data_IF_521301866398
#
_entry.id   IF_521301866398
#
_cell.length_a   1.000
_cell.length_b   1.000
_cell.length_c   1.000
_cell.angle_alpha   90.00
_cell.angle_beta   90.00
_cell.angle_gamma   90.00
#
_symmetry.space_group_name_H-M   'P 1'
#
loop_
_entity.id
_entity.type
_entity.pdbx_description
1 polymer ?
#
# COMPACT_ATOMS: atom_id res chain seq x y z
N UNK A 1 9.33 29.92 -0.92
CA UNK A 1 9.32 28.54 -1.30
C UNK A 1 9.64 29.11 -2.46
N UNK A 2 10.22 27.81 -2.94
CA UNK A 2 10.44 27.27 -4.22
C UNK A 2 9.94 25.74 -4.81
N UNK A 3 9.64 25.35 -6.12
CA UNK A 3 9.63 23.81 -6.23
C UNK A 3 11.11 22.62 -6.12
N UNK A 4 11.91 24.02 -6.37
CA UNK A 4 13.03 23.41 -6.42
C UNK A 4 13.48 23.22 -4.99
N UNK A 5 13.39 23.96 -3.83
CA UNK A 5 13.75 23.77 -2.71
C UNK A 5 12.90 22.77 -1.84
N UNK A 6 11.43 22.73 -2.38
CA UNK A 6 10.83 21.19 -2.18
C UNK A 6 11.38 20.17 -2.40
N UNK A 7 11.30 19.80 -4.01
CA UNK A 7 12.96 18.66 -4.09
C UNK A 7 13.31 18.64 -3.72
N UNK A 8 14.36 19.71 -2.82
CA UNK A 8 15.67 19.18 -2.26
C UNK A 8 15.47 18.81 -0.48
N UNK A 9 14.59 19.06 -0.16
CA UNK A 9 13.49 18.61 1.18
C UNK A 9 13.43 17.43 0.83
N UNK A 10 12.94 16.69 0.24
CA UNK A 10 11.99 15.68 0.19
C UNK A 10 12.93 14.92 0.08
N UNK A 11 14.11 15.02 -1.10
CA UNK A 11 15.33 13.96 -1.27
C UNK A 11 16.04 13.98 -0.35
N UNK A 12 16.49 14.95 0.61
CA UNK A 12 16.85 14.32 1.92
C UNK A 12 16.25 13.82 2.68
N UNK A 13 15.03 14.42 3.08
CA UNK A 13 13.77 13.65 3.93
C UNK A 13 13.84 12.45 3.77
N UNK A 14 13.66 11.44 2.64
CA UNK A 14 13.89 10.00 2.17
C UNK A 14 15.31 9.21 2.19
N UNK A 15 15.80 10.09 2.17
CA UNK A 15 17.33 9.64 2.11
C UNK A 15 17.76 9.69 3.73
N UNK A 16 17.58 10.31 4.26
CA UNK A 16 18.31 10.75 5.77
C UNK A 16 19.77 10.62 5.40
N UNK A 17 19.74 11.71 4.39
CA UNK A 17 21.63 11.71 4.01
C UNK A 17 21.86 12.73 3.04
N UNK A 18 22.19 14.21 3.07
CA UNK A 18 22.34 15.13 2.21
C UNK A 18 23.38 15.08 1.04
N UNK A 19 24.50 14.09 1.28
CA UNK A 19 25.15 13.86 0.02
C UNK A 19 24.24 12.57 -1.10
N UNK A 20 23.67 12.14 -0.45
CA UNK A 20 22.80 10.54 -1.28
C UNK A 20 21.49 11.78 -2.28
N UNK A 21 21.30 12.34 -1.63
CA UNK A 21 20.28 13.38 -1.98
C UNK A 21 20.80 14.33 -3.02
N UNK A 22 22.02 14.73 -2.77
CA UNK A 22 22.41 16.20 -3.82
C UNK A 22 22.90 15.16 -4.66
N UNK A 23 23.66 13.92 -4.94
CA UNK A 23 23.73 12.63 -5.98
C UNK A 23 22.61 12.69 -7.18
N UNK A 24 21.39 12.07 -5.95
CA UNK A 24 19.88 11.90 -6.80
C UNK A 24 19.56 13.20 -7.99
N UNK A 25 19.96 14.30 -7.30
CA UNK A 25 19.37 15.81 -7.86
C UNK A 25 20.53 16.22 -8.96
N UNK A 26 21.67 15.14 -9.01
CA UNK A 26 22.86 16.29 -9.88
C UNK A 26 23.21 17.61 -8.93
N UNK A 27 23.06 17.79 -7.74
CA UNK A 27 22.92 19.02 -7.26
C UNK A 27 24.62 18.53 -6.30
N UNK A 28 25.33 19.78 -6.20
CA UNK A 28 26.29 19.72 -4.46
C UNK A 28 25.97 19.80 -3.77
N UNK A 29 26.60 18.64 -3.09
CA UNK A 29 26.02 18.86 -1.00
C UNK A 29 26.04 20.45 -0.84
N UNK A 30 27.19 20.99 -1.38
CA UNK A 30 26.90 22.82 -0.59
C UNK A 30 25.47 23.46 -0.91
N UNK A 31 25.05 23.20 -2.89
CA UNK A 31 23.93 23.58 -2.71
C UNK A 31 22.61 22.77 -2.31
N UNK A 32 22.70 21.62 -1.78
CA UNK A 32 21.47 21.03 -1.65
C UNK A 32 21.57 21.28 -0.20
N UNK A 33 22.90 21.79 0.71
CA UNK A 33 22.79 22.44 2.26
C UNK A 33 21.89 23.68 2.45
N UNK A 34 22.67 24.50 1.29
CA UNK A 34 22.00 25.92 1.39
C UNK A 34 20.69 25.65 0.96
N UNK A 35 19.95 25.31 -0.38
CA UNK A 35 18.74 24.94 -0.42
C UNK A 35 17.50 24.50 0.77
N UNK A 36 18.12 23.70 1.53
CA UNK A 36 17.64 23.62 2.77
C UNK A 36 17.24 24.84 3.71
N UNK A 37 18.65 25.64 4.11
CA UNK A 37 19.12 26.00 4.91
C UNK A 37 18.14 27.64 4.21
N UNK A 38 18.13 27.95 3.61
CA UNK A 38 17.44 28.97 2.70
C UNK A 38 15.96 28.75 3.38
N UNK A 39 15.20 27.42 2.81
CA UNK A 39 14.12 27.20 3.14
C UNK A 39 12.98 27.45 4.49
N UNK A 40 14.61 26.73 5.79
CA UNK A 40 14.39 26.65 6.97
C UNK A 40 14.33 28.52 7.54
N UNK A 41 15.57 29.09 6.87
CA UNK A 41 15.46 30.41 7.14
C UNK A 41 14.42 31.31 7.06
N UNK A 42 13.49 31.05 5.97
CA UNK A 42 12.65 32.09 5.52
C UNK A 42 11.26 32.20 6.38
N UNK A 43 11.71 30.82 7.26
CA UNK A 43 10.17 30.72 7.46
C UNK A 43 10.51 30.34 9.45
N UNK A 44 11.51 30.45 9.55
CA UNK A 44 12.25 30.73 11.05
C UNK A 44 11.60 29.19 11.53
N UNK A 45 11.68 28.32 10.86
CA UNK A 45 11.04 26.52 11.30
C UNK A 45 12.73 25.51 10.80
N UNK A 46 13.33 24.88 11.44
CA UNK A 46 13.71 23.99 11.79
C UNK A 46 13.32 22.36 11.02
N UNK A 47 13.59 21.88 10.06
CA UNK A 47 12.58 20.84 9.32
C UNK A 47 13.92 19.26 9.51
N UNK A 48 15.13 20.28 9.89
CA UNK A 48 16.17 18.72 10.07
C UNK A 48 17.05 18.90 11.02
N UNK A 49 16.79 17.76 11.86
CA UNK A 49 18.11 17.96 13.14
C UNK A 49 19.04 17.26 12.63
N UNK A 50 20.86 17.80 13.14
CA UNK A 50 21.74 16.71 13.09
C UNK A 50 22.37 15.71 14.08
N UNK A 51 21.75 14.71 13.60
CA UNK A 51 22.19 13.02 14.83
C UNK A 51 23.99 12.52 14.03
N UNK A 52 24.55 13.12 14.60
CA UNK A 52 26.10 12.60 14.68
C UNK A 52 26.59 12.60 13.14
N UNK A 53 26.17 12.14 12.17
CA UNK A 53 26.85 11.81 10.82
C UNK A 53 25.66 11.88 9.44
N UNK A 54 24.18 11.68 10.30
CA UNK A 54 23.07 12.10 10.03
C UNK A 54 22.04 13.04 9.72
N UNK A 55 21.09 12.96 9.38
CA UNK A 55 20.22 14.23 9.32
C UNK A 55 19.06 13.21 9.34
N UNK A 56 18.08 13.90 10.81
CA UNK A 56 16.68 13.67 10.68
C UNK A 56 15.46 14.33 10.67
N UNK A 57 14.63 14.19 10.18
CA UNK A 57 13.44 15.22 10.39
C UNK A 57 13.17 15.36 11.71
N UNK A 58 12.77 16.54 11.97
CA UNK A 58 12.49 17.09 12.96
C UNK A 58 11.13 17.46 13.05
N UNK A 59 9.89 17.31 14.42
CA UNK A 59 8.58 17.37 14.09
C UNK A 59 7.68 18.33 13.31
N UNK A 60 8.50 19.39 13.04
CA UNK A 60 7.85 20.19 12.19
C UNK A 60 7.99 19.51 10.57
N UNK A 61 9.54 19.13 10.27
CA UNK A 61 9.92 18.19 9.43
C UNK A 61 9.48 17.16 8.52
N UNK A 62 8.40 16.05 9.72
CA UNK A 62 7.28 15.25 9.45
C UNK A 62 6.25 15.43 9.00
N UNK A 63 6.01 16.70 9.49
CA UNK A 63 4.46 17.03 9.17
C UNK A 63 4.49 18.05 8.15
N UNK A 64 5.49 18.65 8.00
CA UNK A 64 5.49 19.27 6.26
C UNK A 64 5.88 18.64 4.89
N UNK A 65 6.64 17.35 5.49
CA UNK A 65 6.85 16.55 4.34
C UNK A 65 5.63 15.82 3.22
N UNK A 66 4.71 15.89 3.55
CA UNK A 66 3.30 14.93 3.31
C UNK A 66 2.87 16.17 2.46
N UNK A 67 2.82 17.71 2.80
CA UNK A 67 2.33 19.20 2.42
C UNK A 67 4.02 19.63 1.24
N UNK A 68 4.65 19.04 1.17
CA UNK A 68 5.99 19.40 0.46
C UNK A 68 5.54 17.92 -1.18
N UNK A 69 5.43 17.16 -0.57
CA UNK A 69 5.02 15.89 -1.47
C UNK A 69 3.59 16.27 -2.53
N UNK A 70 2.82 16.90 -1.65
CA UNK A 70 1.60 17.17 -2.57
C UNK A 70 1.62 18.38 -3.56
N UNK A 71 2.34 19.19 -2.88
CA UNK A 71 2.82 20.40 -3.85
C UNK A 71 3.61 20.37 -5.06
N UNK A 72 4.19 19.19 -4.70
CA UNK A 72 5.58 18.86 -5.94
C UNK A 72 4.68 17.64 -7.03
N UNK A 73 3.62 16.92 -6.51
CA UNK A 73 2.90 16.07 -7.63
C UNK A 73 2.02 17.46 -7.86
N UNK A 74 1.10 18.09 -7.56
CA UNK A 74 0.24 18.91 -8.43
C UNK A 74 0.86 20.01 -9.34
N UNK A 75 2.22 20.18 -8.84
CA UNK A 75 3.20 21.20 -10.48
C UNK A 75 3.63 19.81 -11.39
N UNK A 76 3.49 18.48 -11.42
CA UNK A 76 3.84 17.76 -11.83
C UNK A 76 2.26 17.43 -12.59
N UNK A 77 1.34 17.18 -12.16
CA UNK A 77 0.13 17.35 -12.80
C UNK A 77 -0.20 18.00 -14.09
N UNK A 78 0.06 19.28 -13.44
CA UNK A 78 0.23 20.70 -14.18
C UNK A 78 0.93 20.75 -15.67
N UNK A 79 1.73 19.92 -15.48
CA UNK A 79 2.97 19.65 -16.59
C UNK A 79 2.61 18.77 -17.52
N UNK A 80 2.10 17.53 -17.14
CA UNK A 80 1.29 16.62 -17.71
C UNK A 80 0.30 16.77 -18.55
N UNK A 81 -0.78 18.16 -18.07
CA UNK A 81 -1.77 18.27 -18.34
C UNK A 81 -1.63 19.43 -19.73
N UNK A 82 -0.22 20.36 -19.48
CA UNK A 82 0.28 20.87 -20.65
C UNK A 82 0.56 20.06 -21.94
N UNK A 83 1.14 19.25 -21.30
CA UNK A 83 1.85 17.87 -22.39
C UNK A 83 1.07 17.11 -23.17
N UNK A 84 0.03 16.61 -22.08
CA UNK A 84 -1.48 16.34 -22.97
C UNK A 84 -1.99 16.98 -23.94
N UNK A 85 -2.11 18.66 -23.52
CA UNK A 85 -3.06 19.44 -24.76
C UNK A 85 -1.85 19.82 -25.67
N UNK A 86 -0.47 19.47 -25.88
CA UNK A 86 0.17 19.63 -26.75
C UNK A 86 0.36 18.61 -27.75
N UNK A 87 -0.76 17.16 -27.98
CA UNK A 87 -1.42 16.05 -28.61
C UNK A 87 0.15 14.83 -28.21
N UNK A 88 1.02 14.78 -27.35
CA UNK A 88 1.66 13.85 -26.89
C UNK A 88 1.00 13.00 -26.33
N UNK A 89 1.17 11.82 -26.67
CA UNK A 89 1.13 10.47 -26.38
C UNK A 89 1.78 10.03 -25.40
N UNK A 90 2.37 10.48 -24.59
CA UNK A 90 3.39 10.11 -23.44
C UNK A 90 2.75 10.78 -21.99
N UNK A 91 3.22 10.03 -20.87
CA UNK A 91 2.57 10.19 -19.55
C UNK A 91 3.39 9.31 -18.55
N UNK A 92 2.94 9.18 -17.48
CA UNK A 92 3.62 8.71 -16.48
C UNK A 92 2.18 7.45 -15.33
N UNK A 93 2.01 6.77 -15.34
CA UNK A 93 1.13 6.60 -14.26
C UNK A 93 1.89 5.70 -12.67
N UNK A 94 2.18 6.27 -12.19
CA UNK A 94 2.43 5.75 -10.83
C UNK A 94 1.43 5.56 -9.95
N UNK A 95 1.67 3.83 -9.79
CA UNK A 95 0.12 3.03 -9.08
C UNK A 95 1.26 2.53 -7.47
N UNK A 96 0.16 2.38 -7.11
CA UNK A 96 0.55 1.78 -5.25
C UNK A 96 -0.55 0.28 -5.31
N UNK A 97 0.16 -0.31 -4.87
CA UNK A 97 -0.85 -1.18 -4.15
C UNK A 97 -0.58 -2.20 -2.95
N UNK A 98 -1.81 -2.35 -3.00
CA UNK A 98 -1.56 -3.32 -1.64
C UNK A 98 -1.08 -5.03 -2.24
N UNK A 99 -0.48 -5.99 -1.27
CA UNK A 99 0.49 -7.54 -1.70
C UNK A 99 -0.23 -7.88 -2.34
N UNK A 100 -1.47 -8.15 -2.13
CA UNK A 100 -2.30 -9.19 -2.80
C UNK A 100 -2.72 -8.64 -4.25
N UNK A 101 -3.22 -7.72 -4.00
CA UNK A 101 -3.48 -6.70 -5.53
C UNK A 101 -2.44 -6.73 -6.56
N UNK A 102 -1.39 -6.18 -6.04
CA UNK A 102 0.10 -6.02 -6.56
C UNK A 102 0.65 -7.15 -7.56
N UNK A 103 0.14 -8.14 -6.54
CA UNK A 103 0.82 -9.72 -6.85
C UNK A 103 0.28 -10.79 -7.60
N UNK A 104 -1.43 -10.60 -7.31
CA UNK A 104 -2.17 -11.55 -8.11
C UNK A 104 -3.09 -11.03 -9.09
N UNK A 105 -3.42 -9.54 -8.87
CA UNK A 105 -4.80 -9.53 -9.69
C UNK A 105 -4.09 -8.38 -10.57
N UNK A 106 -3.29 -7.09 -10.46
CA UNK A 106 -2.82 -6.31 -11.21
C UNK A 106 -1.72 -6.20 -12.49
N UNK A 107 -1.28 -7.58 -12.26
CA UNK A 107 -0.20 -7.82 -13.66
C UNK A 107 -0.42 -8.00 -15.00
N UNK A 108 -1.90 -8.46 -14.95
CA UNK A 108 -2.61 -9.03 -16.40
C UNK A 108 -2.94 -8.19 -16.51
N UNK A 109 -3.60 -7.04 -15.82
CA UNK A 109 -4.35 -5.84 -16.10
C UNK A 109 -3.32 -4.65 -16.72
N UNK A 110 -2.25 -5.17 -16.14
CA UNK A 110 -0.89 -3.42 -16.60
C UNK A 110 -0.10 -4.16 -17.93
N UNK A 111 0.16 -5.14 -17.82
CA UNK A 111 0.31 -6.39 -19.27
C UNK A 111 -0.62 -5.75 -20.46
N UNK A 112 -2.36 -5.96 -20.03
CA UNK A 112 -3.16 -5.55 -21.64
C UNK A 112 -3.08 -4.19 -21.45
N UNK A 113 -2.63 -3.22 -20.38
CA UNK A 113 -2.98 -2.03 -20.72
C UNK A 113 -1.58 -1.28 -21.49
N UNK A 114 -0.44 -1.57 -21.12
CA UNK A 114 0.81 -1.53 -21.70
C UNK A 114 0.59 -1.37 -22.94
N UNK A 115 0.33 -2.75 -23.26
CA UNK A 115 0.35 -3.32 -25.38
C UNK A 115 -0.52 -2.39 -25.63
N UNK A 116 -1.84 -1.77 -25.05
CA UNK A 116 -2.30 -0.60 -25.70
C UNK A 116 -2.26 0.52 -25.77
N UNK A 117 -1.41 0.93 -24.90
CA UNK A 117 -0.70 2.13 -24.62
C UNK A 117 0.79 2.75 -24.26
N UNK A 118 1.58 1.76 -25.26
CA UNK A 118 3.10 1.62 -25.49
C UNK A 118 4.10 3.17 -24.77
N UNK A 119 3.10 4.27 -25.42
CA UNK A 119 3.94 5.89 -24.81
C UNK A 119 3.52 5.76 -23.24
N UNK A 120 2.85 5.13 -22.28
CA UNK A 120 2.70 5.80 -20.92
C UNK A 120 3.70 4.76 -20.49
N UNK A 121 4.21 5.51 -19.14
CA UNK A 121 5.58 4.40 -18.29
C UNK A 121 4.74 3.99 -17.30
N UNK A 122 4.38 2.82 -16.93
CA UNK A 122 4.01 2.56 -15.46
C UNK A 122 4.87 2.48 -14.71
N UNK A 123 4.75 2.93 -13.23
CA UNK A 123 5.53 2.34 -12.37
C UNK A 123 4.30 1.76 -10.90
N UNK A 124 4.49 0.52 -10.38
CA UNK A 124 4.11 -0.45 -9.91
C UNK A 124 4.92 -0.32 -8.40
N UNK A 125 4.83 0.11 -7.01
CA UNK A 125 5.07 -0.08 -6.01
C UNK A 125 4.35 -0.70 -4.97
N UNK A 126 4.66 -1.82 -4.44
CA UNK A 126 3.60 -2.53 -3.35
C UNK A 126 3.95 -1.32 -1.82
N UNK A 127 2.73 -1.80 -1.18
CA UNK A 127 2.50 -1.55 0.32
C UNK A 127 1.46 -1.85 0.69
N UNK A 128 1.26 -1.72 2.37
CA UNK A 128 0.07 -2.23 2.79
C UNK A 128 -1.02 -1.44 2.83
N UNK A 129 -2.15 -1.29 2.74
CA UNK A 129 -3.50 -0.58 2.99
C UNK A 129 -3.33 0.52 3.40
N UNK A 130 -2.49 0.94 4.33
CA UNK A 130 -1.98 2.30 5.71
C UNK A 130 -1.77 3.22 4.65
N UNK A 131 -0.33 2.47 4.28
CA UNK A 131 0.81 3.16 2.84
C UNK A 131 0.27 3.53 1.86
N UNK A 132 -0.65 2.70 0.85
CA UNK A 132 -1.30 3.34 0.14
C UNK A 132 -2.21 4.54 0.14
N UNK A 133 -2.83 4.16 1.14
CA UNK A 133 -3.73 5.34 1.68
C UNK A 133 -2.84 7.01 1.69
N UNK A 134 -1.70 6.97 2.34
CA UNK A 134 -0.96 7.47 1.98
C UNK A 134 -0.60 8.37 1.06
N UNK A 135 0.39 7.48 0.26
CA UNK A 135 0.82 7.55 -0.78
C UNK A 135 -0.18 8.20 -2.25
N UNK A 136 -1.54 7.91 -1.87
CA UNK A 136 -2.65 8.71 -2.51
C UNK A 136 -2.76 10.36 -2.49
N UNK A 137 -2.95 10.28 -1.05
CA UNK A 137 -3.21 11.58 -0.51
C UNK A 137 -2.05 12.64 -0.33
N UNK A 138 -0.32 11.81 -0.14
CA UNK A 138 0.54 12.78 -0.61
C UNK A 138 1.25 12.48 -1.99
N UNK A 139 0.53 12.28 -2.85
CA UNK A 139 0.87 12.23 -4.40
C UNK A 139 2.08 11.79 -4.74
N UNK A 140 2.45 10.87 -4.33
CA UNK A 140 3.63 9.98 -4.92
C UNK A 140 3.12 9.08 -5.28
N UNK A 141 1.65 8.70 -5.56
CA UNK A 141 1.08 7.73 -6.60
C UNK A 141 -0.46 8.45 -6.97
N UNK A 142 -0.42 8.28 -8.01
CA UNK A 142 -1.75 8.50 -9.00
C UNK A 142 -2.57 7.99 -8.62
N UNK A 143 -2.53 6.59 -8.30
CA UNK A 143 -3.92 5.45 -8.11
C UNK A 143 -3.52 4.69 -7.69
N UNK A 144 -3.84 4.23 -6.31
CA UNK A 144 -3.97 3.15 -4.90
C UNK A 144 -5.06 2.13 -5.53
N UNK A 145 -4.34 0.78 -5.40
CA UNK A 145 -5.37 -0.44 -4.88
C UNK A 145 -5.18 -0.99 -3.40
N UNK A 146 -5.83 -1.31 -2.90
CA UNK A 146 -6.28 -1.74 -1.70
C UNK A 146 -7.49 -3.12 -1.37
N UNK A 147 -7.58 -3.48 -0.24
CA UNK A 147 -8.42 -4.98 -0.49
C UNK A 147 -9.96 -4.46 0.39
N UNK A 148 -9.47 -3.28 0.69
CA UNK A 148 -11.11 -2.40 1.82
C UNK A 148 -11.53 -1.14 1.25
N UNK A 149 -12.89 -0.85 1.45
CA UNK A 149 -13.44 0.17 1.87
C UNK A 149 -12.32 1.27 2.56
N UNK A 150 -11.83 2.30 2.26
CA UNK A 150 -11.28 2.92 3.09
C UNK A 150 -11.99 4.43 3.70
N UNK A 151 -12.26 4.41 5.00
CA UNK A 151 -13.29 5.45 5.51
C UNK A 151 -12.98 6.95 5.23
N UNK A 152 -11.52 7.23 5.06
CA UNK A 152 -10.84 8.78 4.51
C UNK A 152 -11.90 8.92 3.62
N UNK A 153 -12.73 10.49 4.37
CA UNK A 153 -13.30 11.27 3.48
C UNK A 153 -12.73 11.95 1.98
N UNK A 154 -10.92 11.82 2.27
CA UNK A 154 -10.91 12.42 1.19
C UNK A 154 -9.96 11.90 0.32
N UNK A 155 -10.73 10.58 0.10
CA UNK A 155 -9.98 9.35 -0.94
C UNK A 155 -11.59 9.18 -1.52
N UNK A 156 -11.49 8.83 -2.59
CA UNK A 156 -12.15 8.06 -3.34
C UNK A 156 -12.25 6.92 -3.81
N UNK A 157 -12.78 5.32 -3.16
CA UNK A 157 -12.96 4.21 -3.28
C UNK A 157 -13.97 3.74 -4.19
N UNK A 158 -13.91 2.64 -5.21
CA UNK A 158 -14.35 2.18 -6.34
C UNK A 158 -13.75 0.79 -6.06
N UNK A 159 -15.14 -0.30 -5.95
CA UNK A 159 -14.76 -1.74 -6.00
C UNK A 159 -14.24 -1.95 -7.47
N UNK A 160 -13.44 -2.74 -8.10
CA UNK A 160 -12.67 -3.33 -8.79
C UNK A 160 -12.78 -4.85 -8.76
N UNK A 161 -12.98 -5.61 -8.37
CA UNK A 161 -12.89 -7.18 -8.10
C UNK A 161 -12.99 -7.94 -6.87
N UNK A 162 -13.12 -8.73 -6.61
CA UNK A 162 -13.63 -9.94 -5.19
C UNK A 162 -12.62 -10.48 -4.64
N UNK A 163 -12.86 -10.60 -3.33
CA UNK A 163 -11.75 -11.42 -2.55
C UNK A 163 -12.21 -12.27 -1.84
N UNK A 164 -11.81 -13.39 -1.47
CA UNK A 164 -12.29 -14.34 -0.45
C UNK A 164 -10.89 -14.36 0.33
N UNK A 165 -10.71 -14.09 1.97
CA UNK A 165 -10.13 -14.90 2.89
C UNK A 165 -10.60 -16.47 3.70
N UNK A 166 -9.36 -16.84 3.77
CA UNK A 166 -9.48 -18.51 4.53
C UNK A 166 -8.50 -18.52 5.08
N UNK A 167 -9.30 -18.96 6.68
CA UNK A 167 -8.59 -19.12 7.73
C UNK A 167 -7.95 -20.90 7.58
N UNK A 168 -6.45 -20.51 8.04
CA UNK A 168 -5.81 -21.80 7.71
C UNK A 168 -4.86 -21.97 8.63
N UNK A 169 -4.23 -23.34 8.42
CA UNK A 169 -3.30 -24.12 9.12
C UNK A 169 -2.82 -25.13 8.39
N UNK A 170 -1.43 -25.52 8.92
CA UNK A 170 -0.59 -26.76 8.58
C UNK A 170 -1.34 -27.95 8.25
N UNK A 171 -0.61 -28.92 7.28
CA UNK A 171 -1.51 -30.13 7.20
C UNK A 171 -1.71 -31.08 8.74
N UNK A 172 -2.34 -31.75 9.67
CA UNK A 172 -2.45 -32.44 10.38
C UNK A 172 -2.70 -31.13 11.33
N UNK A 173 -3.25 -30.21 11.52
CA UNK A 173 -3.74 -29.53 12.16
C UNK A 173 -5.29 -29.92 13.01
N UNK A 174 -4.85 -30.26 14.91
CA UNK A 174 -6.41 -31.13 14.76
C UNK A 174 -7.21 -29.78 15.29
N UNK A 175 -8.63 -30.32 14.50
CA UNK A 175 -9.66 -29.34 14.04
C UNK A 175 -10.05 -29.12 12.67
N UNK A 176 -9.47 -29.98 11.52
CA UNK A 176 -9.83 -30.13 10.26
C UNK A 176 -10.86 -30.32 10.54
N UNK A 177 -12.22 -29.87 9.67
CA UNK A 177 -13.49 -30.58 9.38
C UNK A 177 -14.24 -29.91 10.70
N UNK A 178 -13.83 -29.53 11.67
CA UNK A 178 -15.18 -29.07 12.34
C UNK A 178 -15.29 -27.69 12.33
N UNK A 179 -16.65 -26.56 12.61
CA UNK A 179 -16.97 -25.48 13.49
C UNK A 179 -15.74 -25.40 14.32
N UNK A 180 -15.41 -24.11 14.24
CA UNK A 180 -14.29 -23.25 15.02
C UNK A 180 -15.20 -22.74 15.85
N UNK A 181 -14.89 -23.03 17.46
CA UNK A 181 -15.43 -22.53 18.19
C UNK A 181 -14.23 -21.00 18.87
N UNK A 182 -14.59 -19.92 19.62
CA UNK A 182 -14.67 -18.79 19.66
C UNK A 182 -13.49 -18.94 20.93
N UNK A 183 -13.52 -20.24 21.39
CA UNK A 183 -12.26 -20.75 22.55
C UNK A 183 -11.36 -21.44 21.76
N UNK A 184 -11.38 -21.62 20.57
CA UNK A 184 -10.24 -22.07 19.97
C UNK A 184 -9.49 -21.31 19.07
N UNK A 185 -9.84 -20.33 19.06
CA UNK A 185 -9.40 -18.97 18.24
C UNK A 185 -8.39 -18.57 19.33
N UNK A 186 -9.31 -18.03 20.69
CA UNK A 186 -8.22 -17.60 21.78
C UNK A 186 -7.70 -18.33 22.16
N UNK A 187 -7.61 -19.51 22.39
CA UNK A 187 -6.07 -20.66 22.54
C UNK A 187 -5.22 -20.86 21.44
N UNK A 188 -5.63 -20.32 19.83
CA UNK A 188 -4.57 -20.41 18.74
C UNK A 188 -3.48 -19.73 18.77
N UNK A 189 -2.59 -20.55 18.37
CA UNK A 189 -1.15 -19.56 18.29
C UNK A 189 -1.26 -18.69 16.56
N UNK A 190 -0.87 -17.64 16.80
CA UNK A 190 -1.89 -16.92 15.61
C UNK A 190 -0.04 -16.54 14.66
N UNK A 191 -0.47 -16.34 13.68
CA UNK A 191 0.39 -15.97 12.51
C UNK A 191 -0.20 -14.77 11.94
N UNK A 192 0.48 -13.28 12.24
CA UNK A 192 -0.07 -12.75 11.29
C UNK A 192 0.53 -11.81 10.51
N UNK A 193 -0.51 -10.97 9.63
CA UNK A 193 0.01 -9.96 9.29
C UNK A 193 1.13 -8.63 9.85
N UNK A 194 1.83 -7.45 9.74
CA UNK A 194 1.98 -6.64 9.75
C UNK A 194 0.61 -5.82 10.48
N UNK A 195 0.54 -4.77 11.03
CA UNK A 195 -0.40 -3.63 11.52
C UNK A 195 -0.21 -2.65 10.57
N UNK A 196 -1.52 -2.09 9.79
CA UNK A 196 -1.96 -1.57 8.20
C UNK A 196 -2.35 -2.55 7.33
N UNK A 197 -2.33 -4.10 7.62
CA UNK A 197 -2.33 -4.91 6.53
C UNK A 197 -4.08 -4.78 6.54
N UNK A 198 -4.72 -4.77 5.24
CA UNK A 198 -6.34 -4.58 5.35
C UNK A 198 -6.56 -6.33 5.54
N UNK A 199 -5.36 -7.07 5.18
CA UNK A 199 -5.87 -9.05 5.81
C UNK A 199 -5.93 -9.09 6.94
N UNK A 200 -5.29 -8.15 7.87
CA UNK A 200 -4.75 -8.35 9.42
C UNK A 200 -6.09 -7.07 9.94
N UNK A 201 -6.76 -6.23 9.53
CA UNK A 201 -7.53 -5.78 10.33
C UNK A 201 -9.11 -6.31 9.58
N UNK A 202 -9.20 -7.41 8.73
CA UNK A 202 -10.70 -8.39 8.28
C UNK A 202 -10.31 -9.11 9.81
N UNK A 203 -9.03 -9.83 10.12
CA UNK A 203 -8.81 -11.02 10.68
C UNK A 203 -9.33 -10.10 12.15
N UNK A 204 -9.02 -9.06 12.57
CA UNK A 204 -9.38 -8.31 14.17
C UNK A 204 -10.59 -8.11 14.00
N UNK A 205 -11.33 -7.82 13.09
CA UNK A 205 -13.32 -7.53 12.98
C UNK A 205 -13.66 -8.62 13.18
N UNK A 206 -13.36 -9.84 12.67
CA UNK A 206 -13.88 -10.91 12.54
C UNK A 206 -13.92 -11.82 14.22
N UNK A 207 -12.54 -11.62 14.72
CA UNK A 207 -12.35 -12.35 15.91
C UNK A 207 -13.05 -11.32 17.62
N UNK A 208 -13.02 -9.93 17.23
CA UNK A 208 -14.11 -9.49 17.83
C UNK A 208 -15.33 -9.31 17.73
N UNK A 209 -15.54 -10.05 16.23
CA UNK A 209 -17.21 -9.67 16.18
C UNK A 209 -17.59 -11.09 16.95
N UNK A 210 -16.49 -12.14 16.92
CA UNK A 210 -17.03 -13.43 17.60
C UNK A 210 -16.52 -13.23 18.80
N UNK A 211 -16.12 -12.27 19.49
CA UNK A 211 -16.08 -12.36 21.05
C UNK A 211 -14.47 -12.31 21.52
N UNK A 212 -13.88 -12.92 20.88
CA UNK A 212 -12.40 -12.99 20.62
C UNK A 212 -11.67 -11.72 21.42
N UNK A 213 -10.94 -11.80 22.58
CA UNK A 213 -10.27 -10.40 22.98
C UNK A 213 -8.72 -10.87 21.72
N UNK A 214 -8.51 -9.44 21.12
CA UNK A 214 -7.73 -9.72 20.58
C UNK A 214 -6.24 -9.20 21.56
N UNK A 215 -6.35 -8.18 22.97
CA UNK A 215 -5.07 -8.42 23.72
C UNK A 215 -4.70 -9.32 24.14
N UNK A 216 -5.67 -10.46 24.76
CA UNK A 216 -5.08 -12.08 25.17
C UNK A 216 -4.57 -12.91 23.56
N UNK A 217 -4.47 -12.56 22.22
CA UNK A 217 -3.83 -13.34 21.69
C UNK A 217 -2.42 -13.77 22.10
N UNK A 218 -2.14 -15.34 21.61
CA UNK A 218 -1.09 -15.88 21.37
C UNK A 218 -0.19 -15.60 20.24
N UNK A 219 0.75 -14.26 19.50
CA UNK A 219 0.79 -14.33 18.39
C UNK A 219 2.46 -14.71 18.59
N UNK A 220 2.56 -15.49 17.54
CA UNK A 220 3.89 -16.18 17.88
C UNK A 220 4.73 -15.53 16.64
N UNK A 221 4.23 -15.06 15.78
CA UNK A 221 4.81 -14.18 14.36
C UNK A 221 3.68 -13.66 13.73
N UNK A 222 4.94 -11.72 13.74
CA UNK A 222 4.48 -10.21 13.18
C UNK A 222 5.30 -10.99 11.73
N UNK A 223 3.97 -11.18 10.53
CA UNK A 223 4.99 -10.81 9.22
C UNK A 223 4.87 -9.81 8.33
N UNK A 224 5.77 -9.12 7.54
CA UNK A 224 5.45 -8.37 6.07
C UNK A 224 4.38 -8.53 5.16
N UNK A 225 4.30 -9.99 4.59
CA UNK A 225 3.60 -10.25 3.73
C UNK A 225 3.21 -11.70 3.61
N UNK A 226 1.83 -11.85 3.33
CA UNK A 226 0.71 -13.20 3.01
C UNK A 226 1.55 -14.20 2.36
N UNK A 227 2.79 -14.26 1.75
CA UNK A 227 3.71 -15.41 1.43
C UNK A 227 4.52 -15.75 2.26
N UNK A 228 5.17 -14.86 3.16
CA UNK A 228 5.61 -15.17 4.71
C UNK A 228 4.82 -16.07 5.63
N UNK A 229 3.41 -15.51 5.64
CA UNK A 229 2.48 -15.85 6.87
C UNK A 229 1.84 -17.47 6.33
N UNK A 230 2.12 -17.52 4.83
CA UNK A 230 1.78 -18.86 4.31
C UNK A 230 2.87 -19.53 4.53
N UNK A 231 4.15 -19.25 4.82
CA UNK A 231 5.36 -19.89 4.77
C UNK A 231 5.47 -21.00 6.42
N UNK A 232 5.23 -20.00 7.06
CA UNK A 232 5.27 -20.00 8.53
C UNK A 232 3.97 -20.86 9.10
N UNK A 233 3.14 -20.83 8.38
CA UNK A 233 1.80 -21.68 8.96
C UNK A 233 1.75 -23.06 8.54
N UNK A 234 2.94 -23.38 6.60
CA UNK A 234 3.14 -24.67 6.40
C UNK A 234 4.17 -25.27 7.30
N UNK A 235 5.32 -24.24 7.85
CA UNK A 235 6.14 -24.84 8.94
C UNK A 235 5.96 -25.29 10.68
N UNK A 236 4.29 -24.92 10.76
CA UNK A 236 3.68 -25.00 11.64
C UNK A 236 3.77 -24.29 12.78
N UNK A 237 3.71 -22.94 12.55
CA UNK A 237 4.22 -21.94 13.97
C UNK A 237 2.81 -21.48 13.87
N UNK A 238 1.46 -21.59 13.45
CA UNK A 238 0.36 -21.24 14.05
C UNK A 238 -0.71 -21.89 12.90
N UNK A 239 -1.63 -20.80 13.69
CA UNK A 239 -2.95 -20.38 12.12
C UNK A 239 -2.76 -18.75 11.61
N UNK A 240 -3.84 -18.67 10.98
CA UNK A 240 -3.66 -17.19 10.42
C UNK A 240 -5.01 -17.26 9.14
N UNK A 241 -4.87 -15.94 8.73
CA UNK A 241 -5.68 -15.82 7.71
C UNK A 241 -4.96 -16.00 5.96
N UNK A 242 -5.49 -16.01 4.69
CA UNK A 242 -4.87 -16.00 3.64
C UNK A 242 -5.90 -15.80 2.59
N UNK A 243 -5.90 -14.55 1.74
CA UNK A 243 -6.18 -14.13 0.20
C UNK A 243 -6.24 -16.00 0.10
N UNK A 244 -7.27 -16.65 -0.41
CA UNK A 244 -7.70 -17.71 -1.21
C UNK A 244 -6.54 -18.05 -2.53
N UNK A 245 -6.38 -16.79 -3.40
CA UNK A 245 -5.35 -16.83 -3.89
C UNK A 245 -3.85 -16.84 -3.66
N UNK A 246 -3.76 -16.91 -2.42
CA UNK A 246 -2.37 -17.55 -1.63
C UNK A 246 -2.44 -18.88 -1.41
N UNK A 247 -3.37 -18.91 -0.95
CA UNK A 247 -3.68 -20.20 -0.45
C UNK A 247 -4.04 -21.23 -1.24
N UNK A 248 -4.04 -21.50 -2.57
CA UNK A 248 -5.13 -22.42 -3.32
C UNK A 248 -3.83 -23.39 -3.76
N UNK A 249 -2.42 -23.03 -4.22
CA UNK A 249 -1.57 -23.95 -4.25
C UNK A 249 -1.03 -25.00 -3.21
N UNK A 250 -1.03 -24.77 -1.74
CA UNK A 250 -1.34 -25.13 -0.82
C UNK A 250 -2.24 -25.94 -0.43
N UNK A 251 -3.32 -25.47 -0.42
CA UNK A 251 -4.30 -26.52 -0.16
C UNK A 251 -4.58 -27.76 -1.12
N UNK A 252 -4.31 -27.55 -2.50
CA UNK A 252 -4.52 -28.71 -3.39
C UNK A 252 -3.23 -29.46 -3.30
N UNK A 253 -2.13 -29.19 -2.65
CA UNK A 253 -1.03 -29.72 -2.51
C UNK A 253 -1.14 -30.25 -1.16
N UNK A 254 -1.90 -30.00 -0.30
CA UNK A 254 -1.90 -30.66 1.20
C UNK A 254 -1.35 -30.32 2.56
N UNK A 255 -0.69 -28.79 2.00
CA UNK A 255 0.50 -28.41 3.02
C UNK A 255 -0.31 -27.66 4.08
N UNK A 256 -1.28 -27.50 3.33
CA UNK A 256 -2.28 -26.33 4.08
C UNK A 256 -3.73 -27.18 4.68
N UNK A 257 -4.16 -26.81 5.51
CA UNK A 257 -5.96 -27.17 5.58
C UNK A 257 -6.56 -25.68 5.79
N UNK A 258 -7.84 -25.92 5.07
CA UNK A 258 -8.76 -24.39 5.09
C UNK A 258 -9.36 -24.85 6.45
N UNK A 259 -9.89 -24.07 7.39
CA UNK A 259 -10.46 -24.67 8.85
C UNK A 259 -11.85 -23.50 8.45
N UNK A 260 -12.94 -24.26 9.33
CA UNK A 260 -14.52 -24.04 8.69
C UNK A 260 -14.49 -22.51 9.62
N UNK A 261 -14.07 -21.54 8.96
CA UNK A 261 -14.75 -19.86 9.78
C UNK A 261 -14.92 -19.24 8.77
N UNK A 262 -15.86 -18.49 9.36
CA UNK A 262 -16.70 -17.47 8.02
C UNK A 262 -15.85 -15.87 8.35
N UNK A 263 -15.05 -15.79 7.61
CA UNK A 263 -14.79 -14.54 7.38
C UNK A 263 -15.32 -13.51 6.58
N UNK A 264 -15.26 -12.06 6.83
CA UNK A 264 -16.24 -11.19 5.53
C UNK A 264 -15.84 -11.45 4.57
N UNK A 265 -16.63 -11.41 3.55
CA UNK A 265 -16.56 -11.19 1.83
C UNK A 265 -15.48 -10.00 1.79
N UNK A 266 -14.41 -9.27 1.47
CA UNK A 266 -14.19 -8.31 0.58
C UNK A 266 -13.86 -7.87 -0.58
N UNK A 267 -13.46 -7.13 -1.49
CA UNK A 267 -13.36 -6.70 -2.46
C UNK A 267 -11.84 -5.45 -2.51
N UNK A 268 -11.50 -5.75 -3.40
CA UNK A 268 -10.43 -4.78 -4.41
C UNK A 268 -11.15 -3.43 -4.69
N UNK A 269 -10.60 -2.33 -4.14
CA UNK A 269 -11.26 -0.86 -4.40
C UNK A 269 -9.85 -0.04 -5.18
N UNK A 270 -10.28 0.18 -6.47
CA UNK A 270 -9.44 1.41 -6.48
C UNK A 270 -9.15 2.62 -5.48
N UNK A 271 -8.20 3.58 -5.60
CA UNK A 271 -8.25 4.18 -4.50
C UNK A 271 -7.53 5.94 -5.29
N UNK A 272 -8.27 6.86 -5.00
CA UNK A 272 -8.34 8.01 -5.63
C UNK A 272 -8.33 9.31 -4.85
N UNK A 273 -7.00 10.12 -4.89
CA UNK A 273 -7.78 11.17 -4.09
C UNK A 273 -8.86 12.46 -4.56
N UNK A 274 -9.30 12.57 -3.66
CA UNK A 274 -11.31 12.85 -4.43
C UNK A 274 -10.39 14.96 -4.98
N UNK A 275 -9.87 15.60 -3.85
CA UNK A 275 -9.52 17.11 -4.47
C UNK A 275 -8.02 17.20 -5.34
N UNK A 276 -7.92 16.20 -6.03
CA UNK A 276 -6.40 16.02 -7.29
C UNK A 276 -7.29 15.85 -8.76
N UNK A 277 -6.76 16.33 -9.49
CA UNK A 277 -7.40 16.14 -11.14
C UNK A 277 -6.41 14.48 -11.38
N UNK A 278 -7.36 13.86 -11.83
CA UNK A 278 -7.42 12.98 -12.37
C UNK A 278 -6.43 12.75 -13.65
N UNK A 279 -5.41 12.12 -14.24
CA UNK A 279 -4.52 12.17 -15.58
C UNK A 279 -5.43 11.26 -16.45
N UNK A 280 -5.42 11.88 -18.10
CA UNK A 280 -5.72 10.84 -19.10
C UNK A 280 -4.92 9.84 -18.68
N UNK A 281 -3.76 9.25 -18.16
CA UNK A 281 -3.63 8.09 -18.20
C UNK A 281 -4.52 7.15 -16.80
N UNK A 282 -4.38 7.85 -16.29
CA UNK A 282 -5.76 7.23 -14.76
C UNK A 282 -6.90 6.68 -15.31
N UNK A 283 -7.80 7.86 -15.99
CA UNK A 283 -9.03 7.94 -16.34
C UNK A 283 -8.77 6.20 -17.33
N UNK A 284 -7.83 6.14 -18.31
CA UNK A 284 -7.64 5.71 -19.71
C UNK A 284 -7.34 4.04 -18.80
N UNK A 285 -6.59 4.04 -17.79
CA UNK A 285 -6.54 2.82 -16.85
C UNK A 285 -7.74 2.36 -16.26
N UNK A 286 -8.43 3.39 -15.33
CA UNK A 286 -9.55 2.91 -14.63
C UNK A 286 -10.69 2.41 -15.87
N UNK A 287 -11.06 2.97 -16.63
CA UNK A 287 -11.85 2.42 -18.23
C UNK A 287 -11.62 1.00 -18.57
N UNK A 288 -10.60 0.10 -18.39
CA UNK A 288 -10.13 -0.73 -18.67
C UNK A 288 -9.70 -1.84 -17.93
N UNK A 289 -10.56 -1.39 -16.55
CA UNK A 289 -10.13 -2.41 -15.43
C UNK A 289 -11.09 -3.31 -15.73
N UNK A 290 -11.27 -4.85 -15.29
CA UNK A 290 -11.75 -6.08 -15.64
C UNK A 290 -13.53 -5.52 -15.00
N UNK A 291 -14.56 -5.85 -15.70
CA UNK A 291 -15.76 -5.26 -15.46
C UNK A 291 -16.19 -6.58 -13.93
N UNK A 292 -16.57 -5.79 -12.90
CA UNK A 292 -17.38 -6.72 -11.63
C UNK A 292 -18.72 -7.73 -12.49
N UNK A 293 -18.10 -9.11 -12.16
CA UNK A 293 -19.26 -9.45 -12.87
C UNK A 293 -20.05 -9.99 -11.22
N UNK A 294 -20.98 -9.12 -11.12
CA UNK A 294 -21.38 -9.47 -9.43
C UNK A 294 -22.59 -10.35 -9.98
N UNK A 295 -22.07 -11.69 -9.05
CA UNK A 295 -22.85 -12.98 -9.64
C UNK A 295 -24.40 -12.18 -8.86
N UNK A 296 -25.68 -12.71 -9.33
CA UNK A 296 -26.57 -12.33 -9.32
C UNK A 296 -26.95 -12.86 -8.16
N UNK A 297 -27.58 -12.34 -7.37
CA UNK A 297 -28.37 -12.42 -5.60
C UNK A 297 -28.79 -13.89 -5.55
#
# INVERSE_FOLDING_TARGET
>A
MTLDQLRVFVAVAEREHVTEAAKALNLTQSATSAAIAALEERHDVRLFDRVGRRIELTEAGRLFLPEARAVLALAEDAGLMLSELAGLKRGRLCIVASQTVANHWLPPVLAGFKARHPGIELRLSIANTARTAEAVLDGTADLGFVEDELGDVRLGTQRVADDRLMLVAASGHRGSGSPVAAGDLASARWVLRERGSGTRAILEGALEAFGVDLTALSVELELPSNEAVRAAIEAGAGVGILPAVVADAALRTGTLVALPFDLPSRGFYSVLARDRHSSRAVAAFLAELPTIKVPPA
#
